data_IF_249844764177
#
_entry.id   IF_249844764177
#
_cell.length_a   1.000
_cell.length_b   1.000
_cell.length_c   1.000
_cell.angle_alpha   90.00
_cell.angle_beta   90.00
_cell.angle_gamma   90.00
#
_symmetry.space_group_name_H-M   'P 1'
#
loop_
_entity.id
_entity.type
_entity.pdbx_description
1 polymer ?
#
# COMPACT_ATOMS: atom_id res chain seq x y z
N UNK A 1 9.82 45.63 14.24
CA UNK A 1 10.79 45.49 13.25
C UNK A 1 10.13 44.06 11.93
N UNK A 2 9.86 44.15 11.18
CA UNK A 2 9.17 43.40 10.53
C UNK A 2 10.53 42.84 9.65
N UNK A 3 10.93 41.43 10.34
CA UNK A 3 12.12 40.91 9.57
C UNK A 3 11.10 40.26 8.57
N UNK A 4 11.99 40.09 7.63
CA UNK A 4 11.00 39.62 6.12
C UNK A 4 10.90 38.26 5.71
N UNK A 5 9.51 37.64 6.79
CA UNK A 5 9.55 36.18 6.79
C UNK A 5 9.33 35.85 5.47
N UNK A 6 10.03 34.76 5.07
CA UNK A 6 9.94 34.31 3.55
C UNK A 6 8.17 33.23 3.94
N UNK A 7 7.66 33.15 5.10
CA UNK A 7 6.36 32.75 4.71
C UNK A 7 5.41 33.40 5.14
N UNK A 8 4.19 33.06 4.93
CA UNK A 8 3.11 33.69 5.13
C UNK A 8 2.02 33.02 6.44
N UNK A 9 2.04 34.81 7.02
CA UNK A 9 0.77 33.45 8.46
C UNK A 9 -0.16 35.10 8.47
N UNK A 10 -0.99 34.49 8.24
CA UNK A 10 -2.67 35.22 8.31
C UNK A 10 -2.45 35.66 9.89
N UNK A 11 -3.09 37.28 9.51
CA UNK A 11 -3.14 38.27 10.82
C UNK A 11 -4.13 37.51 11.82
N UNK A 12 -5.20 36.46 11.50
CA UNK A 12 -6.02 35.52 12.62
C UNK A 12 -5.75 34.33 13.05
N UNK A 13 -4.11 33.72 12.21
CA UNK A 13 -3.44 32.55 12.88
C UNK A 13 -2.60 32.84 14.24
N UNK A 14 -2.38 31.73 15.14
CA UNK A 14 -1.53 31.90 15.71
C UNK A 14 -0.32 31.08 16.04
N UNK A 15 0.37 31.30 14.81
CA UNK A 15 1.79 30.86 15.12
C UNK A 15 3.42 30.93 15.79
N UNK A 16 3.54 30.32 16.41
CA UNK A 16 4.57 30.78 17.65
C UNK A 16 5.75 29.93 17.21
N UNK A 17 5.79 28.32 16.34
CA UNK A 17 7.26 28.45 16.11
C UNK A 17 7.90 29.49 14.99
N UNK A 18 9.33 28.98 15.20
CA UNK A 18 10.30 29.77 14.50
C UNK A 18 10.72 29.04 13.22
N UNK A 19 10.35 27.74 13.42
CA UNK A 19 10.77 26.51 12.19
C UNK A 19 9.99 26.22 11.16
N UNK A 20 9.25 27.53 10.83
CA UNK A 20 8.75 27.44 9.28
C UNK A 20 9.29 27.76 8.47
N UNK A 21 9.64 26.88 7.57
CA UNK A 21 10.18 26.87 6.03
C UNK A 21 9.60 27.39 4.88
N UNK A 22 10.41 28.22 3.93
CA UNK A 22 9.86 29.17 2.88
C UNK A 22 8.74 28.65 2.24
N UNK A 23 8.04 29.71 1.81
CA UNK A 23 6.68 29.48 1.17
C UNK A 23 5.65 29.07 1.56
N UNK A 24 6.10 28.84 2.86
CA UNK A 24 4.53 27.68 3.48
C UNK A 24 3.39 28.71 3.87
N UNK A 25 2.39 28.75 3.90
CA UNK A 25 1.21 29.61 4.18
C UNK A 25 0.46 28.99 5.23
N UNK A 26 0.24 29.88 6.50
CA UNK A 26 -0.39 29.48 7.49
C UNK A 26 -1.83 30.70 7.35
N UNK A 27 -2.80 29.93 7.49
CA UNK A 27 -4.38 30.31 7.56
C UNK A 27 -4.95 30.95 8.38
N UNK A 28 -5.99 31.50 8.10
CA UNK A 28 -7.00 32.22 9.59
C UNK A 28 -7.24 30.89 10.53
N UNK A 29 -6.92 31.12 12.08
CA UNK A 29 -7.32 30.50 13.28
C UNK A 29 -6.91 29.29 12.85
N UNK A 30 -5.14 28.80 12.75
CA UNK A 30 -4.44 27.99 12.77
C UNK A 30 -3.72 28.31 13.62
N UNK A 31 -3.65 27.25 14.89
CA UNK A 31 -2.47 27.42 15.67
C UNK A 31 -1.35 26.77 15.99
N UNK A 32 -0.07 27.08 15.93
CA UNK A 32 0.80 26.24 15.67
C UNK A 32 1.75 26.47 16.90
N UNK A 33 2.48 25.31 17.65
CA UNK A 33 3.29 25.16 19.13
C UNK A 33 4.81 25.67 18.93
N UNK A 34 5.01 26.48 19.72
CA UNK A 34 6.56 26.74 19.11
C UNK A 34 7.47 25.84 19.01
N UNK A 35 7.32 24.26 19.42
CA UNK A 35 8.19 22.98 19.18
C UNK A 35 8.44 22.86 17.67
N UNK A 36 7.18 22.83 16.83
CA UNK A 36 6.79 22.26 15.68
C UNK A 36 7.78 22.40 14.78
N UNK A 37 7.94 21.38 13.73
CA UNK A 37 8.77 21.97 12.80
C UNK A 37 8.43 21.63 11.42
N UNK A 38 8.18 22.29 10.59
CA UNK A 38 7.49 22.39 9.24
C UNK A 38 8.32 22.52 7.70
N UNK A 39 8.39 22.31 7.11
CA UNK A 39 9.47 22.29 5.69
C UNK A 39 8.58 23.52 5.17
N UNK A 40 9.00 23.49 3.69
CA UNK A 40 8.84 24.61 2.34
C UNK A 40 7.90 24.12 1.79
N UNK A 41 6.92 25.37 1.53
CA UNK A 41 5.80 25.58 0.59
C UNK A 41 4.67 24.60 1.26
N UNK A 42 4.30 24.24 2.57
CA UNK A 42 3.14 23.76 2.71
C UNK A 42 2.11 24.65 2.64
N UNK A 43 0.94 24.23 3.38
CA UNK A 43 -0.57 24.59 2.82
C UNK A 43 -1.10 24.20 4.28
N UNK A 44 -1.20 25.43 5.31
CA UNK A 44 -1.92 25.18 6.99
C UNK A 44 -2.56 25.84 6.33
N UNK A 45 -3.84 25.00 6.34
CA UNK A 45 -5.41 25.67 6.20
C UNK A 45 -6.20 25.98 6.89
N UNK A 46 -7.42 26.79 8.03
CA UNK A 46 -8.29 27.02 8.36
C UNK A 46 -7.79 26.77 9.58
N UNK A 47 -8.02 26.70 11.10
CA UNK A 47 -8.66 25.73 11.83
C UNK A 47 -7.89 24.79 12.32
N UNK A 48 -6.37 24.49 11.78
CA UNK A 48 -5.00 23.28 12.13
C UNK A 48 -4.86 24.04 13.10
N UNK A 49 -4.48 22.87 13.92
CA UNK A 49 -3.95 22.70 15.17
C UNK A 49 -2.76 21.31 15.35
N UNK A 50 -1.55 22.37 15.63
CA UNK A 50 0.20 21.64 15.32
C UNK A 50 0.46 21.96 16.77
N UNK A 51 0.64 20.62 17.64
CA UNK A 51 1.58 20.36 18.65
C UNK A 51 3.16 20.71 18.63
N UNK A 52 4.01 20.58 19.48
CA UNK A 52 5.36 20.47 19.65
C UNK A 52 6.40 19.44 19.27
N UNK A 53 5.84 18.35 19.79
CA UNK A 53 6.44 17.09 18.83
C UNK A 53 5.90 16.69 17.71
N UNK A 54 6.19 17.63 16.47
CA UNK A 54 5.30 17.27 15.05
C UNK A 54 6.51 17.70 14.18
N UNK A 55 7.11 17.00 13.30
CA UNK A 55 8.08 17.20 12.19
C UNK A 55 6.76 17.19 10.79
N UNK A 56 6.88 18.01 9.86
CA UNK A 56 6.03 18.11 8.48
C UNK A 56 7.20 18.49 7.61
N UNK A 57 7.12 17.52 6.41
CA UNK A 57 8.46 17.70 5.20
C UNK A 57 8.09 18.66 4.25
N UNK A 58 8.14 19.08 3.72
CA UNK A 58 7.90 19.77 2.03
C UNK A 58 6.47 19.75 1.31
N UNK A 59 5.83 20.87 0.82
CA UNK A 59 5.19 20.31 -0.17
C UNK A 59 3.94 19.55 0.69
N UNK A 60 4.00 20.03 2.08
CA UNK A 60 2.42 19.36 2.53
C UNK A 60 0.92 20.11 2.59
N UNK A 61 -0.21 19.53 2.50
CA UNK A 61 -1.21 20.02 2.71
C UNK A 61 -2.15 19.76 3.45
N UNK A 62 -2.30 20.62 4.61
CA UNK A 62 -3.02 20.07 5.66
C UNK A 62 -4.47 20.74 5.63
N UNK A 63 -5.62 20.48 5.62
CA UNK A 63 -6.58 21.18 4.95
C UNK A 63 -7.34 21.25 6.61
N UNK A 64 -8.49 21.91 6.53
CA UNK A 64 -9.29 22.67 7.61
C UNK A 64 -9.52 21.60 8.62
N UNK A 65 -9.68 21.86 9.36
CA UNK A 65 -10.06 21.17 11.17
C UNK A 65 -8.93 19.75 11.19
N UNK A 66 -7.83 19.97 10.60
CA UNK A 66 -7.07 18.70 11.57
C UNK A 66 -6.01 19.11 12.36
N UNK A 67 -6.08 18.33 13.37
CA UNK A 67 -5.57 18.52 14.56
C UNK A 67 -4.04 17.57 14.43
N UNK A 68 -2.76 18.10 14.54
CA UNK A 68 -1.33 17.31 14.60
C UNK A 68 -1.08 17.26 15.88
N UNK A 69 -1.42 15.93 16.79
CA UNK A 69 -0.45 16.01 17.91
C UNK A 69 0.88 15.62 18.04
N UNK A 70 1.27 15.28 19.52
CA UNK A 70 2.68 15.62 19.40
C UNK A 70 2.87 13.85 19.06
N UNK A 71 3.84 13.61 18.87
CA UNK A 71 4.20 11.98 18.35
C UNK A 71 4.42 12.12 16.54
N UNK A 72 3.38 12.65 15.57
CA UNK A 72 3.64 12.71 14.28
C UNK A 72 4.48 13.31 13.80
N UNK A 73 4.93 12.63 12.48
CA UNK A 73 5.42 12.79 11.68
C UNK A 73 5.17 12.74 10.33
N UNK A 74 4.92 13.49 9.72
CA UNK A 74 4.48 13.63 8.44
C UNK A 74 5.37 13.91 7.12
N UNK A 75 5.81 13.33 6.48
CA UNK A 75 6.79 13.14 5.18
C UNK A 75 6.39 14.10 3.89
N UNK A 76 7.21 14.86 3.08
CA UNK A 76 7.13 15.41 2.07
C UNK A 76 5.47 14.96 1.12
N UNK A 77 5.21 15.85 0.07
CA UNK A 77 4.07 15.63 -0.32
C UNK A 77 2.87 15.25 -0.41
N UNK A 78 2.70 14.85 1.12
CA UNK A 78 1.51 14.61 2.07
C UNK A 78 0.76 15.62 1.47
N UNK A 79 -0.67 14.85 1.42
CA UNK A 79 -2.18 15.54 1.60
C UNK A 79 -3.16 14.95 2.38
N UNK A 80 -3.35 16.02 3.53
CA UNK A 80 -4.03 15.80 4.72
C UNK A 80 -5.73 16.56 4.36
N UNK A 81 -6.52 15.68 3.98
CA UNK A 81 -7.73 16.04 3.77
C UNK A 81 -8.66 16.41 4.84
N UNK A 82 -9.44 17.12 4.66
CA UNK A 82 -10.57 18.07 5.64
C UNK A 82 -10.94 17.24 7.20
N UNK A 83 -10.88 17.45 8.53
CA UNK A 83 -11.22 16.98 9.34
C UNK A 83 -10.69 14.90 9.45
N UNK A 84 -9.71 14.70 8.80
CA UNK A 84 -8.81 13.41 9.07
C UNK A 84 -8.45 14.06 10.48
N UNK A 85 -8.45 13.13 11.07
CA UNK A 85 -8.39 12.90 12.73
C UNK A 85 -7.37 12.04 13.43
N UNK A 86 -5.94 12.55 13.72
CA UNK A 86 -5.35 11.65 14.75
C UNK A 86 -5.50 11.49 16.13
N UNK A 87 -4.57 10.59 16.32
CA UNK A 87 -4.12 10.28 18.08
C UNK A 87 -3.48 9.91 18.11
N UNK A 88 -2.73 9.54 19.28
CA UNK A 88 -1.49 9.21 19.89
C UNK A 88 -1.16 8.52 21.53
N UNK A 89 -2.27 8.32 21.84
CA UNK A 89 -2.81 7.48 23.00
C UNK A 89 -3.69 6.46 22.56
N UNK A 90 -3.25 5.08 22.31
CA UNK A 90 -4.48 3.77 22.27
C UNK A 90 -5.78 3.93 23.70
N UNK A 91 -4.93 4.07 24.58
CA UNK A 91 -6.26 4.07 25.71
C UNK A 91 -6.69 5.29 26.32
N UNK A 92 -6.61 6.36 26.12
CA UNK A 92 -6.57 7.52 26.52
C UNK A 92 -7.84 7.58 28.18
N UNK A 93 -7.07 8.29 28.94
CA UNK A 93 -7.85 8.41 29.77
C UNK A 93 -8.19 9.80 30.69
N UNK A 94 -8.76 10.77 31.06
CA UNK A 94 -8.59 12.33 31.72
C UNK A 94 -7.87 12.01 32.91
N UNK A 95 -6.34 12.95 32.80
CA UNK A 95 -5.70 12.85 33.50
C UNK A 95 -4.40 11.88 34.20
N UNK A 96 -4.72 10.55 32.84
CA UNK A 96 -3.57 9.63 33.08
C UNK A 96 -3.08 9.78 31.96
N UNK A 97 -1.32 10.36 31.81
CA UNK A 97 -0.89 10.75 30.67
C UNK A 97 -0.04 8.70 30.63
N UNK A 98 0.29 8.35 28.95
CA UNK A 98 1.29 7.89 29.06
C UNK A 98 2.74 8.23 29.47
N UNK A 99 3.73 7.19 29.51
CA UNK A 99 5.03 8.05 29.38
C UNK A 99 5.86 8.53 28.40
N UNK A 100 5.26 7.96 27.25
CA UNK A 100 5.40 8.52 25.89
C UNK A 100 4.47 8.04 25.16
N UNK A 101 3.83 8.82 24.14
CA UNK A 101 3.24 9.04 22.96
C UNK A 101 3.29 7.84 21.86
N UNK A 102 2.32 7.56 21.24
CA UNK A 102 2.72 6.50 19.86
C UNK A 102 2.85 7.39 18.93
N UNK A 103 4.04 6.48 18.04
CA UNK A 103 4.84 7.52 17.12
C UNK A 103 4.43 6.99 15.92
N UNK A 104 3.18 8.13 15.52
CA UNK A 104 2.77 7.95 13.45
C UNK A 104 3.45 8.84 12.62
N UNK A 105 3.12 7.64 11.69
CA UNK A 105 4.27 8.28 10.68
C UNK A 105 3.42 8.19 9.10
N UNK A 106 3.26 9.54 8.55
CA UNK A 106 2.28 9.37 7.28
C UNK A 106 3.88 9.55 6.21
N UNK A 107 4.40 8.61 5.67
CA UNK A 107 5.19 8.93 4.60
C UNK A 107 4.91 9.34 3.12
N UNK A 108 5.82 9.67 2.50
CA UNK A 108 6.03 10.34 1.41
C UNK A 108 4.88 10.07 0.54
N UNK A 109 4.11 11.68 -0.15
CA UNK A 109 3.37 11.34 -1.28
C UNK A 109 1.45 10.39 -0.63
N UNK A 110 1.71 10.02 0.73
CA UNK A 110 0.27 9.28 1.01
C UNK A 110 -0.74 10.86 0.89
N UNK A 111 -1.71 9.93 0.94
CA UNK A 111 -3.51 10.74 0.85
C UNK A 111 -4.02 10.29 1.90
N UNK A 112 -4.50 11.03 2.65
CA UNK A 112 -5.37 11.02 3.76
C UNK A 112 -6.90 11.83 3.65
N UNK A 113 -7.76 10.62 3.20
CA UNK A 113 -9.29 10.96 2.26
C UNK A 113 -10.05 12.02 4.18
N UNK A 114 -11.20 13.16 3.14
CA UNK A 114 -11.84 13.37 4.51
C UNK A 114 -12.19 13.06 5.37
N UNK A 115 -12.11 12.92 6.47
CA UNK A 115 -12.86 12.91 8.10
C UNK A 115 -12.35 11.46 7.93
N UNK A 116 -11.38 10.97 7.62
CA UNK A 116 -10.70 9.40 8.28
C UNK A 116 -10.06 9.85 9.71
N UNK A 117 -10.15 8.80 10.04
CA UNK A 117 -9.45 8.55 11.64
C UNK A 117 -8.50 7.80 11.56
N UNK A 118 -6.93 8.05 12.03
CA UNK A 118 -6.41 7.50 12.41
C UNK A 118 -5.62 6.91 13.66
N UNK A 119 -5.64 5.62 14.08
CA UNK A 119 -4.94 5.14 15.23
C UNK A 119 -3.97 5.46 15.78
N UNK A 120 -3.50 5.56 17.02
CA UNK A 120 -2.22 6.04 16.95
C UNK A 120 -0.90 4.32 16.74
N UNK A 121 0.01 5.24 16.21
CA UNK A 121 1.30 4.12 16.36
C UNK A 121 1.35 3.58 15.21
N UNK A 122 0.42 4.15 14.20
CA UNK A 122 0.68 3.60 12.69
C UNK A 122 1.37 4.15 11.71
N UNK A 123 1.51 3.42 10.84
CA UNK A 123 2.45 4.25 9.20
C UNK A 123 1.86 4.17 8.40
N UNK A 124 1.49 4.98 7.70
CA UNK A 124 0.64 4.96 6.22
C UNK A 124 1.86 5.10 5.10
N UNK A 125 2.11 4.12 5.00
CA UNK A 125 3.08 4.04 3.09
C UNK A 125 3.11 4.99 2.37
N UNK A 126 4.05 5.17 1.68
CA UNK A 126 4.68 6.12 0.71
C UNK A 126 3.11 5.78 -0.88
N UNK A 127 2.78 6.89 -1.13
CA UNK A 127 1.88 6.82 -1.93
C UNK A 127 0.15 6.31 -1.50
N UNK A 128 0.54 5.64 -0.17
CA UNK A 128 -0.65 4.92 0.40
C UNK A 128 -2.32 6.46 0.07
N UNK A 129 -2.85 5.46 -0.52
CA UNK A 129 -4.79 6.29 -0.12
C UNK A 129 -5.55 5.71 1.01
N UNK A 130 -5.56 6.70 1.90
CA UNK A 130 -6.95 6.49 2.82
C UNK A 130 -7.92 7.09 2.76
N UNK A 131 -8.98 6.41 2.13
CA UNK A 131 -10.30 6.92 1.56
C UNK A 131 -10.82 7.79 2.70
N UNK A 132 -11.99 8.79 1.89
CA UNK A 132 -13.06 9.64 3.07
C UNK A 132 -13.37 8.48 3.89
N UNK A 133 -13.40 9.25 5.58
CA UNK A 133 -14.55 8.46 6.66
C UNK A 133 -13.80 6.86 7.09
N UNK A 134 -12.54 6.52 6.25
CA UNK A 134 -12.08 5.51 6.66
C UNK A 134 -11.30 5.54 8.37
N UNK A 135 -11.51 4.44 8.91
CA UNK A 135 -11.29 4.34 10.57
C UNK A 135 -9.60 3.27 10.11
N UNK A 136 -8.66 3.65 10.17
CA UNK A 136 -7.29 3.06 9.92
C UNK A 136 -6.54 2.70 11.25
N UNK A 137 -6.97 1.41 11.37
CA UNK A 137 -6.51 0.30 12.72
C UNK A 137 -5.18 -0.29 13.02
N UNK A 138 -4.87 -0.29 11.36
CA UNK A 138 -3.13 -1.07 11.05
C UNK A 138 -2.50 -0.11 9.93
N UNK A 139 -0.84 -0.46 10.56
CA UNK A 139 0.08 0.63 9.25
C UNK A 139 -0.66 -0.18 7.88
N UNK A 140 -0.70 0.72 7.02
CA UNK A 140 -0.91 0.60 5.47
C UNK A 140 0.15 0.47 4.58
N UNK A 141 0.70 -0.58 3.60
CA UNK A 141 1.31 -1.11 2.96
C UNK A 141 1.28 0.39 1.56
N UNK A 142 2.50 0.47 1.28
CA UNK A 142 3.03 1.51 0.26
C UNK A 142 2.01 1.47 -0.86
N UNK A 143 1.36 2.45 -1.07
CA UNK A 143 0.76 2.47 -2.97
C UNK A 143 -0.86 2.05 -2.16
N UNK A 144 -1.04 1.33 -1.44
CA UNK A 144 -2.30 0.43 -1.25
C UNK A 144 -3.68 1.47 -1.08
N UNK A 145 -4.51 1.36 -1.09
CA UNK A 145 -6.06 2.01 -1.06
C UNK A 145 -6.62 1.34 -0.06
N UNK A 146 -6.91 1.72 1.00
CA UNK A 146 -7.93 1.81 2.14
C UNK A 146 -8.76 2.28 2.09
N UNK A 147 -10.60 1.71 2.14
CA UNK A 147 -11.64 2.30 3.00
C UNK A 147 -12.45 1.39 4.28
N UNK A 148 -13.34 2.39 4.47
CA UNK A 148 -14.14 1.57 5.63
C UNK A 148 -13.86 1.28 6.73
N UNK A 149 -14.65 1.03 7.82
CA UNK A 149 -14.69 0.95 9.28
C UNK A 149 -15.20 -0.17 9.66
N UNK A 150 -13.57 -0.99 10.18
CA UNK A 150 -12.04 -0.99 10.05
C UNK A 150 -11.91 -0.84 8.69
N UNK A 151 -10.80 -0.39 8.43
CA UNK A 151 -10.38 0.06 7.15
C UNK A 151 -9.89 -1.17 6.48
N UNK A 152 -9.61 -1.79 5.16
CA UNK A 152 -9.76 -2.68 4.71
C UNK A 152 -9.00 -2.35 3.03
N UNK A 153 -8.36 -2.98 2.27
CA UNK A 153 -7.19 -2.70 1.33
C UNK A 153 -8.31 -2.89 0.14
N UNK A 154 -8.54 -2.63 -0.55
CA UNK A 154 -9.45 -2.74 -1.75
C UNK A 154 -8.68 -2.71 -3.14
N UNK A 155 -7.34 -1.95 -3.07
CA UNK A 155 -6.65 -2.06 -4.19
C UNK A 155 -5.35 -1.39 -3.97
N UNK A 156 -4.43 -1.14 -5.35
CA UNK A 156 -3.58 -0.39 -4.88
C UNK A 156 -3.86 0.67 -6.41
N UNK A 157 -2.74 1.79 -6.02
CA UNK A 157 -2.77 3.18 -6.94
C UNK A 157 -1.91 2.79 -8.19
N UNK A 158 -2.49 3.02 -9.49
CA UNK A 158 -1.69 2.55 -10.41
C UNK A 158 -1.80 1.38 -10.98
N UNK A 159 -2.40 0.08 -10.27
CA UNK A 159 -2.51 -1.33 -10.34
C UNK A 159 -3.97 -1.00 -11.35
N UNK A 160 -3.51 -1.37 -12.69
CA UNK A 160 -4.46 -1.53 -13.68
C UNK A 160 -5.51 -3.02 -13.35
N UNK A 161 -6.70 -3.19 -13.11
CA UNK A 161 -7.19 -4.25 -13.48
C UNK A 161 -6.62 -5.21 -14.42
N UNK A 162 -6.14 -6.16 -15.02
CA UNK A 162 -6.47 -6.59 -16.35
C UNK A 162 -7.74 -6.45 -16.83
N UNK A 163 -7.69 -5.40 -17.66
CA UNK A 163 -8.64 -5.46 -18.61
C UNK A 163 -9.61 -7.09 -18.64
N UNK A 164 -10.59 -6.96 -18.54
CA UNK A 164 -11.42 -7.99 -19.07
C UNK A 164 -11.61 -8.23 -19.81
N UNK A 165 -11.28 -8.35 -21.28
CA UNK A 165 -11.84 -8.17 -22.32
C UNK A 165 -13.01 -8.85 -22.43
N UNK A 166 -14.08 -8.11 -22.71
CA UNK A 166 -15.38 -8.39 -22.86
C UNK A 166 -15.87 -10.15 -22.94
N UNK A 167 -16.62 -10.33 -21.86
CA UNK A 167 -16.92 -11.95 -21.98
C UNK A 167 -17.74 -12.04 -22.53
N UNK A 168 -17.69 -11.49 -24.37
CA UNK A 168 -18.65 -11.73 -25.07
C UNK A 168 -17.65 -12.33 -26.45
N UNK A 169 -17.10 -13.48 -26.37
CA UNK A 169 -16.45 -14.28 -27.72
C UNK A 169 -16.04 -15.61 -26.95
N UNK A 170 -16.94 -16.71 -27.18
CA UNK A 170 -16.20 -17.86 -26.90
C UNK A 170 -15.68 -18.22 -27.60
N UNK A 171 -13.79 -17.94 -27.51
CA UNK A 171 -13.03 -18.33 -28.05
C UNK A 171 -12.51 -19.68 -26.70
N UNK A 172 -12.12 -20.73 -28.09
CA UNK A 172 -12.04 -22.05 -26.92
C UNK A 172 -10.63 -21.45 -26.51
N UNK A 173 -10.15 -21.37 -24.75
CA UNK A 173 -9.18 -21.06 -24.19
C UNK A 173 -8.02 -21.77 -25.16
N UNK A 174 -7.48 -21.24 -25.35
CA UNK A 174 -6.36 -21.60 -25.85
C UNK A 174 -5.06 -21.85 -24.75
N UNK A 175 -4.61 -22.67 -24.69
CA UNK A 175 -3.42 -23.22 -23.85
C UNK A 175 -1.93 -22.06 -23.70
N UNK A 176 -1.51 -21.91 -22.90
CA UNK A 176 -0.49 -20.38 -23.63
C UNK A 176 -0.24 -19.29 -22.53
N UNK A 177 0.52 -18.88 -22.65
CA UNK A 177 0.99 -17.61 -21.94
C UNK A 177 1.16 -16.03 -22.34
N UNK A 178 0.70 -15.31 -21.66
CA UNK A 178 0.14 -14.41 -22.16
C UNK A 178 1.11 -13.10 -21.31
N UNK A 179 1.79 -12.08 -21.47
CA UNK A 179 2.51 -11.16 -21.58
C UNK A 179 1.95 -10.21 -20.42
N UNK A 180 1.95 -9.87 -19.39
CA UNK A 180 1.53 -8.71 -18.87
C UNK A 180 2.10 -7.01 -18.95
N UNK A 181 1.58 -6.34 -18.17
CA UNK A 181 1.97 -5.18 -18.19
C UNK A 181 3.25 -5.06 -17.44
N UNK A 182 3.84 -6.05 -16.36
CA UNK A 182 4.42 -6.03 -15.14
C UNK A 182 5.66 -6.91 -15.91
N UNK A 183 6.87 -6.41 -15.70
CA UNK A 183 8.19 -6.87 -16.41
C UNK A 183 8.25 -8.67 -15.96
N UNK A 184 8.43 -9.32 -17.16
CA UNK A 184 8.52 -11.02 -17.05
C UNK A 184 7.51 -11.83 -16.04
N UNK A 185 6.17 -10.79 -15.66
CA UNK A 185 4.85 -11.60 -15.47
C UNK A 185 4.49 -12.01 -16.03
N UNK A 186 4.24 -13.14 -16.33
CA UNK A 186 3.10 -13.51 -17.52
C UNK A 186 2.10 -14.92 -16.38
N UNK A 187 0.97 -14.37 -17.46
CA UNK A 187 -0.33 -15.21 -17.07
C UNK A 187 -0.48 -16.65 -17.72
N UNK A 188 -0.85 -17.52 -17.16
CA UNK A 188 -0.51 -19.04 -18.14
C UNK A 188 -2.31 -19.39 -17.49
N UNK A 189 -2.84 -20.09 -19.07
CA UNK A 189 -4.02 -20.69 -19.23
C UNK A 189 -3.47 -22.17 -19.68
N UNK A 190 -3.45 -23.20 -18.84
CA UNK A 190 -2.89 -24.45 -18.54
C UNK A 190 -4.15 -25.56 -19.08
N UNK A 191 -4.15 -26.42 -19.63
CA UNK A 191 -4.87 -27.67 -20.38
C UNK A 191 -6.18 -27.74 -19.19
N UNK A 192 -7.47 -27.77 -19.76
CA UNK A 192 -8.29 -27.66 -18.93
C UNK A 192 -9.17 -29.30 -19.65
N UNK A 193 -9.59 -30.20 -19.72
CA UNK A 193 -10.80 -31.49 -20.33
C UNK A 193 -11.92 -31.51 -19.47
N UNK A 194 -12.80 -31.38 -19.85
CA UNK A 194 -14.35 -31.20 -19.28
C UNK A 194 -15.11 -32.50 -20.06
N UNK A 195 -15.72 -33.41 -19.12
CA UNK A 195 -16.14 -34.67 -19.66
C UNK A 195 -17.28 -34.91 -18.54
N UNK A 196 -18.41 -36.42 -18.22
CA UNK A 196 -19.35 -35.98 -17.67
C UNK A 196 -18.67 -36.67 -16.55
N UNK A 197 -17.25 -36.91 -16.47
CA UNK A 197 -16.80 -37.42 -15.18
C UNK A 197 -16.34 -36.35 -14.30
N UNK A 198 -16.11 -34.93 -14.62
CA UNK A 198 -15.78 -34.12 -14.30
C UNK A 198 -14.82 -32.91 -15.09
N UNK A 199 -14.16 -32.05 -14.31
CA UNK A 199 -13.08 -31.36 -14.97
C UNK A 199 -12.03 -31.80 -14.34
N UNK A 200 -10.68 -31.50 -15.60
CA UNK A 200 -9.30 -32.25 -15.47
C UNK A 200 -8.70 -30.94 -15.82
N UNK A 201 -7.69 -30.08 -15.00
CA UNK A 201 -6.41 -29.72 -15.49
C UNK A 201 -5.36 -30.10 -15.23
N UNK A 202 -3.99 -29.94 -16.12
CA UNK A 202 -2.82 -30.68 -16.51
C UNK A 202 -1.81 -29.53 -16.75
N UNK A 203 -0.97 -29.37 -16.24
CA UNK A 203 0.40 -28.26 -16.24
C UNK A 203 2.10 -29.02 -16.21
N UNK A 204 2.58 -28.69 -17.40
CA UNK A 204 3.92 -29.65 -16.94
C UNK A 204 4.78 -28.47 -16.74
N UNK A 205 5.76 -28.92 -15.59
CA UNK A 205 6.57 -28.20 -15.60
C UNK A 205 8.29 -27.88 -16.54
N UNK A 206 8.46 -27.05 -16.53
CA UNK A 206 9.59 -26.32 -18.27
C UNK A 206 9.01 -26.56 -19.09
N UNK A 207 7.50 -26.59 -19.39
CA UNK A 207 6.60 -26.00 -20.71
C UNK A 207 5.34 -25.25 -20.31
N UNK A 208 4.69 -25.60 -19.64
CA UNK A 208 3.24 -24.59 -19.22
C UNK A 208 3.54 -24.07 -17.84
N UNK A 209 4.66 -24.39 -16.65
CA UNK A 209 4.94 -23.76 -16.12
C UNK A 209 6.56 -23.08 -16.35
N UNK A 210 7.22 -22.11 -16.23
CA UNK A 210 8.45 -21.54 -17.10
C UNK A 210 9.90 -22.04 -16.41
N UNK A 211 9.86 -23.01 -15.49
CA UNK A 211 10.75 -23.41 -14.22
C UNK A 211 10.89 -24.42 -13.66
N UNK A 212 11.49 -25.31 -13.39
CA UNK A 212 11.72 -26.41 -12.85
C UNK A 212 11.69 -26.34 -11.28
N UNK A 213 10.77 -27.20 -10.46
CA UNK A 213 10.14 -26.68 -9.55
C UNK A 213 10.54 -27.74 -8.08
N UNK A 214 11.17 -26.98 -7.10
CA UNK A 214 11.86 -27.99 -5.79
C UNK A 214 11.33 -27.96 -4.67
N UNK A 215 9.78 -26.63 -4.67
CA UNK A 215 8.94 -26.62 -3.97
C UNK A 215 7.77 -26.45 -4.00
N UNK A 216 6.72 -27.29 -3.15
CA UNK A 216 4.95 -26.49 -3.21
C UNK A 216 4.71 -25.97 -1.94
N UNK A 217 4.01 -25.13 -2.05
CA UNK A 217 3.48 -24.89 -0.56
C UNK A 217 1.88 -24.26 -1.02
N UNK A 218 0.97 -24.86 0.30
CA UNK A 218 -0.25 -24.05 0.11
C UNK A 218 -0.59 -23.40 1.18
N UNK A 219 -1.63 -22.11 1.04
CA UNK A 219 -2.09 -20.94 1.89
C UNK A 219 -3.57 -21.23 1.59
N UNK A 220 -4.32 -21.04 2.61
CA UNK A 220 -5.75 -21.78 2.58
C UNK A 220 -6.22 -20.90 3.98
N UNK A 221 -7.62 -21.05 4.81
CA UNK A 221 -8.45 -20.44 5.57
C UNK A 221 -7.85 -18.53 5.84
N UNK A 222 -7.45 -18.22 5.11
CA UNK A 222 -6.97 -16.52 4.97
C UNK A 222 -8.16 -15.79 5.33
N UNK A 223 -8.51 -15.11 6.69
CA UNK A 223 -9.30 -14.16 6.86
C UNK A 223 -9.38 -13.29 5.68
N UNK A 224 -10.79 -12.93 5.12
CA UNK A 224 -10.41 -12.14 4.26
C UNK A 224 -10.30 -10.84 4.10
N UNK A 225 -10.31 -10.17 5.35
CA UNK A 225 -9.21 -9.11 5.43
C UNK A 225 -7.85 -8.83 5.85
N UNK A 226 -7.25 -9.90 5.57
CA UNK A 226 -5.63 -9.38 5.45
C UNK A 226 -5.23 -9.98 4.18
N UNK A 227 -4.18 -9.50 4.33
CA UNK A 227 -3.07 -9.17 2.96
C UNK A 227 -1.89 -10.28 3.30
N UNK A 228 -1.80 -11.25 2.47
CA UNK A 228 -0.46 -12.23 2.29
C UNK A 228 0.66 -11.52 1.11
N UNK A 229 1.71 -12.34 1.52
CA UNK A 229 2.69 -11.91 0.57
C UNK A 229 3.22 -10.73 1.15
N UNK A 230 3.13 -9.59 0.42
CA UNK A 230 3.86 -8.37 0.54
C UNK A 230 5.83 -8.38 0.69
N UNK A 231 6.05 -8.83 -0.04
CA UNK A 231 8.01 -8.96 -0.70
C UNK A 231 8.31 -9.35 -2.41
N UNK A 232 9.40 -9.16 -2.29
CA UNK A 232 9.71 -9.72 -3.35
C UNK A 232 10.76 -10.95 -2.89
N UNK A 233 11.25 -11.96 -4.09
CA UNK A 233 12.99 -12.83 -4.02
C UNK A 233 13.76 -12.67 -4.60
N UNK A 234 15.28 -12.36 -4.51
CA UNK A 234 16.22 -12.18 -5.25
C UNK A 234 16.34 -13.32 -6.13
N UNK A 235 15.84 -14.58 -6.06
CA UNK A 235 16.46 -15.92 -6.93
C UNK A 235 15.04 -16.44 -7.27
N UNK A 236 14.21 -16.77 -6.14
CA UNK A 236 13.27 -17.59 -6.33
C UNK A 236 11.85 -17.00 -7.46
N UNK A 237 11.66 -18.26 -8.47
CA UNK A 237 10.38 -18.46 -9.11
C UNK A 237 9.19 -18.57 -8.46
N UNK A 238 8.43 -17.72 -8.56
CA UNK A 238 6.81 -18.14 -7.93
C UNK A 238 5.84 -18.61 -9.40
N UNK A 239 5.00 -19.32 -9.10
CA UNK A 239 4.34 -19.89 -10.10
C UNK A 239 3.01 -20.16 -9.06
N UNK A 240 1.41 -19.07 -9.27
CA UNK A 240 0.63 -19.22 -8.27
C UNK A 240 -0.66 -19.80 -8.78
N UNK A 241 -1.27 -20.36 -8.47
CA UNK A 241 -2.63 -21.22 -8.80
C UNK A 241 -3.88 -21.07 -7.50
N UNK A 242 -4.95 -20.27 -7.73
CA UNK A 242 -6.29 -20.63 -7.36
C UNK A 242 -6.69 -22.40 -7.40
N UNK A 243 -6.42 -23.27 -6.56
CA UNK A 243 -6.93 -24.27 -7.28
C UNK A 243 -8.29 -24.81 -6.41
N UNK A 244 -8.82 -23.42 -5.39
CA UNK A 244 -10.43 -23.36 -5.12
C UNK A 244 -11.00 -21.98 -4.81
N UNK A 245 -11.72 -21.56 -4.64
CA UNK A 245 -12.53 -20.14 -4.46
C UNK A 245 -11.80 -19.15 -5.74
N UNK A 246 -11.31 -17.88 -5.02
CA UNK A 246 -10.92 -16.94 -5.62
C UNK A 246 -9.81 -15.81 -4.85
N UNK A 247 -8.34 -15.67 -5.48
CA UNK A 247 -7.46 -14.70 -4.89
C UNK A 247 -7.16 -13.74 -5.36
N UNK A 248 -7.27 -12.46 -5.28
CA UNK A 248 -6.49 -11.19 -6.13
C UNK A 248 -5.18 -11.53 -5.77
N UNK A 249 -4.06 -11.21 -6.76
CA UNK A 249 -2.79 -10.85 -6.58
C UNK A 249 -2.10 -10.14 -7.29
N UNK A 250 -1.89 -9.07 -7.04
CA UNK A 250 -0.90 -8.06 -7.42
C UNK A 250 0.85 -8.14 -7.48
N UNK A 251 1.02 -8.47 -9.24
CA UNK A 251 2.81 -8.27 -9.11
C UNK A 251 3.13 -6.31 -9.17
N UNK A 252 4.20 -6.41 -9.19
CA UNK A 252 5.04 -5.38 -9.16
C UNK A 252 6.11 -5.00 -9.45
N UNK A 253 6.57 -4.77 -10.35
CA UNK A 253 8.43 -4.63 -11.16
C UNK A 253 9.14 -3.23 -10.53
N UNK A 254 8.88 -2.66 -9.73
CA UNK A 254 9.05 -1.57 -9.09
C UNK A 254 8.19 -0.03 -10.02
N UNK A 255 8.36 0.08 -11.26
CA UNK A 255 7.81 0.47 -11.90
C UNK A 255 5.90 0.62 -12.67
N UNK A 256 5.77 -0.58 -12.93
CA UNK A 256 4.65 -1.17 -13.37
C UNK A 256 4.01 -1.96 -12.40
N UNK A 257 2.35 -1.51 -12.06
CA UNK A 257 1.95 -2.77 -11.36
C UNK A 257 0.26 -3.01 -11.83
N UNK A 258 0.26 -4.13 -11.70
CA UNK A 258 -1.22 -4.87 -12.36
C UNK A 258 -1.63 -6.03 -11.25
N UNK A 259 -3.14 -6.05 -11.27
CA UNK A 259 -3.92 -6.82 -10.02
C UNK A 259 -4.47 -7.96 -11.03
N UNK A 260 -4.33 -9.12 -10.47
CA UNK A 260 -4.85 -10.45 -11.47
C UNK A 260 -5.93 -11.01 -10.42
N UNK A 261 -6.95 -11.38 -10.88
CA UNK A 261 -7.64 -12.73 -9.78
C UNK A 261 -7.09 -14.41 -10.73
N UNK A 262 -7.14 -14.89 -9.78
CA UNK A 262 -7.05 -16.12 -10.02
C UNK A 262 -8.26 -16.94 -9.65
N UNK A 263 -9.01 -16.98 -10.18
CA UNK A 263 -10.64 -17.67 -9.91
C UNK A 263 -10.93 -18.98 -10.24
N UNK A 264 -9.79 -19.76 -11.34
CA UNK A 264 -9.81 -21.32 -11.93
C UNK A 264 -8.65 -22.08 -11.79
N UNK A 265 -8.46 -23.31 -11.82
CA UNK A 265 -7.56 -23.98 -10.98
C UNK A 265 -6.75 -24.13 -12.29
N UNK A 266 -7.08 -24.15 -13.54
CA UNK A 266 -6.53 -23.83 -15.03
C UNK A 266 -5.95 -22.47 -15.34
N UNK A 267 -5.73 -21.84 -14.10
CA UNK A 267 -5.01 -20.49 -14.91
C UNK A 267 -3.94 -20.33 -13.28
N UNK A 268 -3.17 -19.56 -13.84
CA UNK A 268 -1.89 -19.67 -13.09
C UNK A 268 -0.89 -18.49 -13.13
N UNK A 269 -0.60 -17.87 -12.19
CA UNK A 269 0.57 -16.59 -12.92
C UNK A 269 1.67 -17.05 -12.44
N UNK A 270 2.95 -16.61 -13.17
CA UNK A 270 4.16 -16.53 -13.67
C UNK A 270 4.87 -15.51 -12.38
N UNK A 271 5.48 -15.06 -11.10
CA UNK A 271 6.16 -14.50 -10.99
C UNK A 271 7.73 -14.61 -10.77
N UNK A 272 8.59 -13.77 -11.61
CA UNK A 272 10.40 -13.99 -11.33
C UNK A 272 10.55 -13.61 -10.41
N UNK A 273 11.90 -13.83 -10.30
CA UNK A 273 12.93 -13.21 -9.13
C UNK A 273 12.59 -11.71 -9.48
N UNK A 274 12.65 -10.54 -8.33
CA UNK A 274 12.86 -9.10 -8.45
C UNK A 274 11.16 -8.79 -8.94
N UNK A 275 10.36 -9.73 -8.54
CA UNK A 275 8.84 -8.93 -8.08
C UNK A 275 8.30 -8.91 -7.02
N UNK A 276 7.42 -7.59 -6.66
CA UNK A 276 6.85 -7.70 -5.56
C UNK A 276 5.69 -8.17 -5.48
N UNK A 277 5.06 -9.30 -5.07
CA UNK A 277 3.82 -9.50 -4.73
C UNK A 277 3.59 -9.78 -3.58
N UNK A 278 1.83 -9.34 -3.52
CA UNK A 278 0.83 -9.25 -3.09
C UNK A 278 -0.01 -10.38 -3.17
N UNK A 279 -0.57 -10.81 -2.32
CA UNK A 279 -1.89 -11.62 -2.55
C UNK A 279 -2.94 -11.28 -1.17
N UNK A 280 -4.33 -10.91 -1.60
CA UNK A 280 -5.30 -10.45 -0.65
C UNK A 280 -6.60 -10.50 -1.52
N UNK A 281 -7.59 -10.48 -0.42
CA UNK A 281 -9.17 -10.58 -1.34
C UNK A 281 -9.42 -12.37 -1.29
N UNK A 282 -8.71 -13.16 -0.45
CA UNK A 282 -9.13 -14.21 -0.15
C UNK A 282 -10.73 -15.00 -0.50
N UNK A 283 -11.39 -15.78 -0.95
CA UNK A 283 -12.81 -16.31 -0.85
C UNK A 283 -12.89 -16.88 0.18
N UNK A 284 -14.10 -17.11 1.02
CA UNK A 284 -14.31 -18.05 2.42
C UNK A 284 -13.26 -19.43 1.98
N UNK A 285 -13.42 -20.03 1.20
CA UNK A 285 -12.97 -20.99 0.31
C UNK A 285 -11.89 -21.42 -0.17
N UNK A 286 -10.77 -20.38 -0.52
CA UNK A 286 -9.83 -20.37 -1.31
C UNK A 286 -8.76 -20.75 -1.06
N UNK A 287 -7.86 -21.67 -1.46
CA UNK A 287 -6.79 -22.67 -1.43
C UNK A 287 -5.58 -21.49 -2.42
N UNK A 288 -4.88 -21.03 -2.59
CA UNK A 288 -3.70 -20.86 -3.25
C UNK A 288 -2.64 -21.72 -2.99
N UNK A 289 -2.13 -22.39 -4.73
CA UNK A 289 -1.25 -23.22 -4.55
C UNK A 289 0.11 -22.20 -5.29
N UNK A 290 1.32 -22.71 -4.88
CA UNK A 290 2.33 -21.94 -4.61
C UNK A 290 3.56 -23.03 -5.09
N UNK A 291 3.88 -22.90 -6.59
CA UNK A 291 5.11 -23.48 -7.03
C UNK A 291 6.03 -22.36 -6.82
N UNK A 292 7.46 -23.37 -6.69
CA UNK A 292 8.46 -21.99 -5.99
C UNK A 292 9.60 -22.78 -6.81
N UNK A 293 10.81 -22.30 -7.43
CA UNK A 293 12.37 -22.74 -8.36
C UNK A 293 13.30 -23.15 -7.24
N UNK A 294 13.13 -22.59 -6.01
CA UNK A 294 13.51 -23.05 -4.62
C UNK A 294 13.19 -23.66 -3.69
N UNK A 295 14.11 -24.45 -2.87
CA UNK A 295 13.95 -24.66 -1.12
C UNK A 295 13.35 -23.09 -0.43
N UNK A 296 13.07 -23.60 0.43
CA UNK A 296 13.01 -22.27 1.40
C UNK A 296 14.35 -21.75 1.35
N UNK A 297 14.49 -20.65 1.76
CA UNK A 297 15.60 -19.62 1.89
C UNK A 297 14.79 -18.19 2.48
N UNK A 298 15.28 -17.63 3.72
CA UNK A 298 14.62 -16.42 4.50
C UNK A 298 15.70 -15.78 4.25
N UNK A 299 16.98 -15.40 3.62
CA UNK A 299 17.49 -14.45 2.83
C UNK A 299 17.54 -14.35 1.71
N UNK A 300 16.33 -14.48 1.02
CA UNK A 300 16.16 -14.43 -0.66
C UNK A 300 14.81 -13.41 -0.11
N UNK A 301 14.18 -13.67 1.12
CA UNK A 301 13.14 -12.10 0.87
C UNK A 301 13.46 -10.98 1.29
N UNK A 302 13.19 -9.53 0.34
CA UNK A 302 12.64 -8.26 0.06
C UNK A 302 11.42 -8.25 1.01
N UNK A 303 11.85 -7.93 1.84
CA UNK A 303 10.06 -7.11 2.87
C UNK A 303 10.07 -5.50 2.94
N UNK A 304 10.90 -4.76 2.58
CA UNK A 304 10.76 -4.08 2.76
C UNK A 304 10.91 -2.94 1.29
N UNK A 305 10.06 -2.24 0.97
CA UNK A 305 9.65 -1.87 -0.11
C UNK A 305 10.64 -0.60 -1.18
N UNK A 306 10.75 0.17 0.08
CA UNK A 306 12.45 0.77 0.15
C UNK A 306 13.44 0.56 -0.82
N UNK A 307 13.68 -1.37 -0.24
CA UNK A 307 14.80 -1.74 -0.15
C UNK A 307 14.68 -2.36 -1.83
N UNK A 308 13.32 -2.96 -2.03
CA UNK A 308 13.23 -3.43 -3.14
C UNK A 308 13.62 -2.27 -4.14
N UNK A 309 12.45 -1.18 -4.38
CA UNK A 309 12.72 -0.32 -5.08
C UNK A 309 14.38 0.48 -5.37
N UNK A 310 14.95 0.67 -4.26
CA UNK A 310 16.05 0.31 -4.76
C UNK A 310 17.42 -0.32 -5.30
N UNK A 311 17.13 -1.59 -5.22
CA UNK A 311 17.61 -2.49 -5.83
C UNK A 311 17.30 -2.91 -7.15
N UNK A 312 16.04 -2.58 -7.54
CA UNK A 312 15.58 -2.52 -9.27
C UNK A 312 16.40 -1.29 -9.53
N UNK A 313 16.39 -0.18 -8.92
CA UNK A 313 17.03 0.78 -9.75
C UNK A 313 18.41 1.12 -9.98
N UNK A 314 19.27 0.34 -9.04
CA UNK A 314 20.80 0.00 -9.32
C UNK A 314 20.78 -1.14 -10.36
N UNK A 315 20.09 -1.91 -10.91
CA UNK A 315 20.08 -2.72 -12.13
C UNK A 315 19.94 -1.86 -13.40
N UNK A 316 19.62 -0.72 -12.91
CA UNK A 316 19.01 0.02 -14.56
C UNK A 316 19.55 1.24 -14.77
N UNK A 317 20.56 1.35 -13.56
CA UNK A 317 21.85 2.31 -13.81
C UNK A 317 22.95 1.67 -14.25
#
# INVERSE_FOLDING_TARGET
>A
MSGNRNFFVHSHALCESENIGQDTRVWAFAHILPGASLGRECNVCDNVFIENDVVIGDRVTLKCGVQIWDGITIEDDVFIGPNATFTNDLFPRSKVYPQTFSRTIIRKGASLGANCTILPGLTIGINAMVGAGAVVTRSIPPNAIVVGNPAKIIGYVDAKPVSTKAENEVTPYSEGAEETSVKGVKLHTMKEVTDIRGSLSAGEFERSIPFKTERYFLVYDVPTAETRGEHAHRECHQFLVAVKGSVHVVADDGINREEFVLDKPNKGIHLPPMTWGIQYRYSPDAVLMVFASHYYDADDYIRNYDEFKSLINSHLS
#
